data_IF_862774232498
#
_entry.id   IF_862774232498
#
_cell.length_a   1.000
_cell.length_b   1.000
_cell.length_c   1.000
_cell.angle_alpha   90.00
_cell.angle_beta   90.00
_cell.angle_gamma   90.00
#
_symmetry.space_group_name_H-M   'P 1'
#
loop_
_entity.id
_entity.type
_entity.pdbx_description
1 polymer ?
#
# COMPACT_ATOMS: atom_id res chain seq x y z
N UNK A 1 14.11 -2.11 28.10
CA UNK A 1 14.47 -2.94 27.17
C UNK A 1 13.32 -1.94 26.71
N UNK A 2 13.42 -0.65 25.53
CA UNK A 2 12.79 0.23 24.55
C UNK A 2 12.06 -0.48 23.66
N UNK A 3 10.72 -0.37 23.57
CA UNK A 3 10.12 -0.64 22.71
C UNK A 3 10.38 0.60 21.58
N UNK A 4 10.63 -0.53 20.34
CA UNK A 4 11.18 0.58 19.44
C UNK A 4 9.66 1.08 18.48
N UNK A 5 9.18 2.40 18.76
CA UNK A 5 8.18 3.09 18.10
C UNK A 5 8.84 3.35 16.80
N UNK A 6 8.36 2.48 15.71
CA UNK A 6 8.67 2.83 14.09
C UNK A 6 7.81 4.02 13.81
N UNK A 7 8.28 5.25 14.22
CA UNK A 7 8.15 6.75 13.10
C UNK A 7 8.27 6.58 11.63
N UNK A 8 7.22 6.60 11.02
CA UNK A 8 7.28 6.67 8.99
C UNK A 8 8.43 8.01 9.18
N UNK A 9 9.36 7.83 9.38
CA UNK A 9 10.76 8.52 8.93
C UNK A 9 11.01 9.55 8.04
N UNK A 10 11.04 10.93 8.33
CA UNK A 10 10.62 12.01 7.66
C UNK A 10 11.62 11.87 6.05
N UNK A 11 12.03 10.60 5.73
CA UNK A 11 12.61 10.13 4.85
C UNK A 11 11.47 9.90 3.80
N UNK A 12 10.27 9.63 4.29
CA UNK A 12 8.83 9.46 3.16
C UNK A 12 8.67 10.68 3.31
N UNK A 13 8.19 11.56 4.51
CA UNK A 13 7.63 12.59 4.98
C UNK A 13 8.00 13.98 3.67
N UNK A 14 9.02 14.03 3.28
CA UNK A 14 9.69 15.06 2.61
C UNK A 14 9.20 14.46 0.63
N UNK A 15 8.65 13.43 0.52
CA UNK A 15 8.25 13.95 -1.01
C UNK A 15 6.31 13.85 -1.33
N UNK A 16 6.31 13.70 0.20
CA UNK A 16 4.56 13.81 0.01
C UNK A 16 4.24 15.94 -0.50
N UNK A 17 5.26 16.59 0.12
CA UNK A 17 4.82 17.97 0.65
C UNK A 17 5.23 18.71 -0.99
N UNK A 18 5.80 18.35 -2.29
CA UNK A 18 5.95 18.81 -3.30
C UNK A 18 5.83 19.52 -4.23
N UNK A 19 4.48 18.64 -4.57
CA UNK A 19 3.68 19.29 -6.15
C UNK A 19 1.96 19.56 -5.45
N UNK A 20 2.53 20.92 -5.76
CA UNK A 20 1.41 22.08 -6.34
C UNK A 20 2.39 23.20 -6.23
N UNK A 21 2.44 23.37 -7.89
CA UNK A 21 2.76 24.88 -8.06
C UNK A 21 2.23 25.15 -9.19
N UNK A 22 1.69 26.59 -9.52
CA UNK A 22 0.73 26.99 -10.77
C UNK A 22 1.26 26.51 -12.48
N UNK A 23 2.66 25.82 -12.68
CA UNK A 23 3.12 25.87 -13.50
C UNK A 23 2.84 24.20 -13.82
N UNK A 24 2.65 23.28 -13.01
CA UNK A 24 1.42 22.05 -13.44
C UNK A 24 -0.11 21.97 -13.97
N UNK A 25 -0.84 23.36 -13.38
CA UNK A 25 -1.93 23.07 -14.21
C UNK A 25 -1.79 23.72 -15.61
N UNK A 26 -0.49 24.16 -16.04
CA UNK A 26 -0.45 24.27 -17.81
C UNK A 26 0.05 23.27 -18.18
N UNK A 27 0.61 22.11 -18.05
CA UNK A 27 1.16 21.32 -18.08
C UNK A 27 -0.28 20.07 -18.64
N UNK A 28 -1.07 20.31 -17.64
CA UNK A 28 -2.69 19.54 -17.64
C UNK A 28 -3.32 19.84 -18.68
N UNK A 29 -3.67 21.28 -19.24
CA UNK A 29 -4.50 21.69 -20.19
C UNK A 29 -3.49 21.28 -21.72
N UNK A 30 -2.36 21.35 -21.70
CA UNK A 30 -1.24 21.09 -23.10
C UNK A 30 -1.27 19.92 -23.41
N UNK A 31 -1.34 18.57 -22.82
CA UNK A 31 -1.28 17.31 -22.56
C UNK A 31 -3.12 16.82 -23.28
N UNK A 32 -4.06 17.77 -22.73
CA UNK A 32 -5.44 17.25 -23.18
C UNK A 32 -5.43 18.20 -24.78
N UNK A 33 -4.45 19.01 -25.47
CA UNK A 33 -4.96 19.51 -26.55
C UNK A 33 -3.85 18.88 -27.69
N UNK A 34 -2.87 17.58 -27.62
CA UNK A 34 -2.03 17.11 -28.73
C UNK A 34 -3.12 16.02 -29.13
N UNK A 35 -3.64 16.01 -30.52
CA UNK A 35 -4.11 14.91 -31.12
C UNK A 35 -2.60 14.51 -32.07
N UNK A 36 -2.40 13.00 -32.29
CA UNK A 36 -1.13 12.86 -33.18
C UNK A 36 -0.02 12.52 -32.84
N UNK A 37 0.98 11.63 -32.27
CA UNK A 37 1.16 10.35 -33.06
C UNK A 37 1.66 9.16 -32.19
N UNK A 38 0.92 8.14 -32.54
CA UNK A 38 0.94 6.70 -31.56
C UNK A 38 -0.06 5.93 -31.02
N UNK A 39 -1.53 7.12 -31.28
CA UNK A 39 -2.32 6.91 -30.47
C UNK A 39 -3.07 5.17 -30.75
N UNK A 40 -3.20 4.52 -31.68
CA UNK A 40 -4.13 3.04 -32.25
C UNK A 40 -3.23 2.12 -31.75
N UNK A 41 -1.75 1.92 -31.78
CA UNK A 41 -1.24 0.63 -31.36
C UNK A 41 -1.35 0.80 -29.63
N UNK A 42 -1.30 2.06 -29.26
CA UNK A 42 -1.25 2.29 -27.56
C UNK A 42 -2.49 2.07 -27.08
N UNK A 43 -3.51 2.38 -27.51
CA UNK A 43 -4.62 1.84 -27.64
C UNK A 43 -5.30 0.48 -27.82
N UNK A 44 -4.53 -0.05 -29.05
CA UNK A 44 -4.82 -1.65 -28.74
C UNK A 44 -4.52 -2.38 -27.75
N UNK A 45 -3.41 -2.03 -27.27
CA UNK A 45 -2.35 -3.02 -25.93
C UNK A 45 -3.41 -2.45 -24.50
N UNK A 46 -3.99 -0.88 -24.52
CA UNK A 46 -4.56 -0.82 -23.60
C UNK A 46 -6.19 -1.23 -23.40
N UNK A 47 -6.66 -1.38 -24.33
CA UNK A 47 -7.88 -2.25 -24.26
C UNK A 47 -8.25 -3.65 -24.50
N UNK A 48 -6.55 -4.22 -24.81
CA UNK A 48 -6.55 -5.71 -24.75
C UNK A 48 -6.50 -5.98 -23.24
N UNK A 49 -6.16 -5.37 -22.44
CA UNK A 49 -5.84 -5.26 -21.21
C UNK A 49 -6.78 -5.77 -20.60
N UNK A 50 -8.33 -5.02 -20.70
CA UNK A 50 -9.51 -5.50 -20.29
C UNK A 50 -10.36 -6.49 -20.93
N UNK A 51 -9.80 -7.77 -21.54
CA UNK A 51 -10.68 -8.53 -21.95
C UNK A 51 -9.94 -9.57 -21.64
N UNK A 52 -9.04 -10.23 -21.09
CA UNK A 52 -8.34 -10.96 -20.78
C UNK A 52 -7.72 -11.29 -18.67
N UNK A 53 -8.17 -12.60 -18.30
CA UNK A 53 -7.76 -12.33 -16.66
C UNK A 53 -6.43 -11.99 -16.62
N UNK A 54 -5.61 -11.33 -15.78
CA UNK A 54 -4.29 -10.96 -15.30
C UNK A 54 -4.00 -11.98 -14.26
N UNK A 55 -2.76 -12.57 -14.81
CA UNK A 55 -2.11 -13.59 -13.34
C UNK A 55 -1.04 -12.73 -12.70
N UNK A 56 -1.07 -12.93 -11.69
CA UNK A 56 0.57 -12.85 -10.85
C UNK A 56 0.68 -14.39 -10.06
N UNK A 57 1.82 -14.60 -10.73
CA UNK A 57 1.81 -15.19 -9.90
C UNK A 57 2.85 -15.06 -8.14
N UNK A 58 3.00 -16.10 -7.51
CA UNK A 58 3.69 -15.44 -5.76
C UNK A 58 5.07 -15.00 -6.31
N UNK A 59 5.68 -15.34 -7.28
CA UNK A 59 7.43 -15.04 -7.67
C UNK A 59 7.27 -13.73 -8.65
N UNK A 60 6.24 -13.59 -8.97
CA UNK A 60 5.96 -12.64 -10.41
C UNK A 60 6.25 -10.93 -10.06
N UNK A 61 5.70 -10.78 -8.60
CA UNK A 61 6.47 -9.08 -8.37
C UNK A 61 6.97 -9.63 -6.83
N UNK A 62 8.37 -8.76 -6.55
CA UNK A 62 8.89 -9.01 -5.54
C UNK A 62 8.40 -8.23 -4.03
N UNK A 63 9.06 -8.76 -3.16
CA UNK A 63 8.75 -7.79 -1.57
C UNK A 63 9.91 -6.91 -2.24
N UNK A 64 9.12 -5.37 -1.49
CA UNK A 64 10.33 -4.36 -1.25
C UNK A 64 10.52 -4.14 0.41
N UNK A 65 11.56 -3.80 0.80
CA UNK A 65 11.78 -3.28 2.03
C UNK A 65 11.41 -1.95 2.32
N UNK A 66 9.90 -1.95 2.88
CA UNK A 66 9.22 -0.44 2.89
C UNK A 66 10.14 0.18 4.20
N UNK A 67 10.84 -0.52 5.23
CA UNK A 67 11.11 -0.51 6.10
C UNK A 67 11.74 -1.37 6.87
N UNK A 68 12.89 -1.38 7.94
CA UNK A 68 13.78 -2.40 8.73
C UNK A 68 12.48 -3.33 9.56
N UNK A 69 12.39 -4.34 8.95
CA UNK A 69 11.15 -5.62 9.55
C UNK A 69 9.96 -5.72 8.76
N UNK A 70 9.92 -4.63 7.76
CA UNK A 70 8.45 -4.67 7.36
C UNK A 70 8.64 -4.40 5.58
N UNK A 71 8.00 -5.80 5.21
CA UNK A 71 8.25 -5.91 3.55
C UNK A 71 6.71 -5.78 2.68
N UNK A 72 6.47 -4.80 1.92
CA UNK A 72 5.47 -4.69 1.17
C UNK A 72 5.79 -5.42 -0.30
N UNK A 73 4.83 -6.20 -0.58
CA UNK A 73 4.51 -6.68 -1.87
C UNK A 73 3.18 -5.88 -2.64
N UNK A 74 3.07 -5.04 -3.78
CA UNK A 74 2.09 -4.74 -4.54
C UNK A 74 1.76 -5.44 -5.24
N UNK A 75 0.00 -5.64 -5.43
CA UNK A 75 0.02 -6.44 -6.20
C UNK A 75 -0.64 -6.12 -7.29
N UNK A 76 -1.88 -4.71 -7.08
CA UNK A 76 -2.80 -4.45 -7.64
C UNK A 76 -3.10 -2.74 -7.32
N UNK A 77 -3.16 -1.82 -8.03
CA UNK A 77 -3.99 -0.81 -7.85
C UNK A 77 -4.95 -0.29 -8.98
N UNK A 78 -6.21 -0.04 -8.44
CA UNK A 78 -7.48 0.62 -9.09
C UNK A 78 -7.28 2.12 -8.51
N UNK A 79 -6.94 3.01 -9.39
CA UNK A 79 -6.77 4.59 -9.18
C UNK A 79 -7.66 5.12 -8.79
N UNK A 80 -8.85 4.48 -10.21
CA UNK A 80 -10.44 5.19 -9.59
C UNK A 80 -11.00 4.78 -8.85
N UNK A 81 -11.14 3.80 -8.57
CA UNK A 81 -11.94 3.29 -7.07
C UNK A 81 -11.05 3.20 -5.70
N UNK A 82 -10.11 3.72 -5.91
CA UNK A 82 -8.65 3.79 -4.21
C UNK A 82 -8.70 2.77 -4.06
N UNK A 83 -8.83 1.37 -4.59
CA UNK A 83 -8.62 0.05 -4.56
C UNK A 83 -6.88 -0.34 -4.45
N UNK A 84 -6.29 -0.80 -3.25
CA UNK A 84 -4.97 -1.19 -3.63
C UNK A 84 -4.89 -2.61 -2.71
N UNK A 85 -4.49 -3.16 -3.39
CA UNK A 85 -3.93 -4.92 -2.80
C UNK A 85 -2.41 -5.70 -2.55
N UNK A 86 -2.59 -5.36 -1.97
CA UNK A 86 -0.71 -5.46 -1.51
C UNK A 86 -0.76 -6.86 -0.28
N UNK A 87 0.66 -7.58 -0.33
CA UNK A 87 1.11 -8.37 0.66
C UNK A 87 2.16 -8.27 1.40
N UNK A 88 2.07 -8.26 3.04
CA UNK A 88 2.90 -7.70 3.88
C UNK A 88 2.84 -8.20 4.61
N UNK A 89 4.61 -8.44 4.86
CA UNK A 89 5.38 -9.24 5.92
C UNK A 89 6.05 -8.78 6.97
N UNK A 90 5.82 -8.99 8.22
CA UNK A 90 6.24 -8.11 9.30
C UNK A 90 7.23 -9.27 10.30
N UNK A 91 8.33 -8.37 10.79
CA UNK A 91 9.27 -9.24 11.46
C UNK A 91 8.17 -9.10 13.34
N UNK A 92 8.88 -10.42 13.81
CA UNK A 92 8.10 -10.29 15.22
C UNK A 92 9.09 -8.79 15.91
N UNK A 93 7.05 -8.34 17.13
CA UNK A 93 7.96 -6.86 17.36
C UNK A 93 7.17 -5.96 16.85
N UNK A 94 7.01 -5.81 15.16
CA UNK A 94 6.49 -4.93 14.53
C UNK A 94 5.14 -4.13 15.08
N UNK A 95 5.14 -2.97 15.24
CA UNK A 95 3.59 -1.99 15.08
C UNK A 95 3.93 -1.03 14.20
N UNK A 96 2.55 -1.24 13.31
CA UNK A 96 2.31 -0.13 12.71
C UNK A 96 1.38 1.11 13.07
N UNK A 97 1.77 2.56 12.98
CA UNK A 97 1.08 3.63 13.89
C UNK A 97 0.21 3.49 13.63
N UNK A 98 -0.86 3.73 14.58
CA UNK A 98 -2.40 4.39 14.51
C UNK A 98 -2.74 5.05 13.22
N UNK A 99 -4.16 4.70 12.84
CA UNK A 99 -4.49 4.86 11.68
C UNK A 99 -6.00 4.64 11.41
N UNK A 100 -6.31 5.69 10.98
CA UNK A 100 -8.00 5.30 10.03
C UNK A 100 -8.19 5.25 8.86
N UNK A 101 -9.15 4.20 8.71
CA UNK A 101 -9.64 4.11 7.23
C UNK A 101 -10.64 4.46 6.82
N UNK A 102 -10.55 5.41 5.49
CA UNK A 102 -11.16 6.11 4.88
C UNK A 102 -12.95 4.84 4.16
N UNK A 103 -11.93 3.89 3.60
CA UNK A 103 -13.53 3.05 3.14
C UNK A 103 -12.63 1.16 4.23
N UNK A 104 -13.72 -0.12 3.35
CA UNK A 104 -13.33 -0.93 4.14
C UNK A 104 -11.88 -1.66 3.60
N UNK A 105 -11.54 -2.51 4.39
CA UNK A 105 -10.24 -3.45 4.08
C UNK A 105 -10.89 -4.79 4.50
N UNK A 106 -10.27 -5.72 3.59
CA UNK A 106 -10.25 -6.87 3.90
C UNK A 106 -9.19 -7.46 3.66
N UNK A 107 -8.52 -8.68 5.26
CA UNK A 107 -7.28 -8.88 5.28
C UNK A 107 -7.44 -10.85 5.46
N UNK A 108 -6.57 -11.75 4.68
CA UNK A 108 -6.44 -12.75 4.97
C UNK A 108 -4.98 -13.15 5.29
N UNK A 109 -5.09 -13.76 6.71
CA UNK A 109 -3.70 -13.62 7.25
C UNK A 109 -2.70 -15.30 7.15
N UNK A 110 -1.79 -15.75 6.18
CA UNK A 110 -0.96 -16.70 5.45
C UNK A 110 0.06 -17.42 6.79
N UNK A 111 0.25 -16.65 7.48
CA UNK A 111 1.54 -17.06 8.91
C UNK A 111 1.58 -16.16 9.90
N UNK A 112 2.11 -16.75 10.96
CA UNK A 112 2.48 -15.88 12.21
C UNK A 112 1.34 -15.62 13.25
N UNK A 113 1.04 -14.63 13.58
CA UNK A 113 0.01 -14.18 14.53
C UNK A 113 0.11 -12.43 14.52
N UNK A 114 -0.93 -11.93 14.47
CA UNK A 114 -0.93 -10.20 14.75
C UNK A 114 -2.35 -10.22 15.09
N UNK A 115 -2.64 -8.79 15.63
CA UNK A 115 -3.61 -8.13 16.56
C UNK A 115 -3.81 -7.04 16.70
N UNK A 116 -5.22 -5.97 17.01
CA UNK A 116 -5.13 -4.43 16.81
C UNK A 116 -5.14 -4.47 18.51
N UNK A 117 -3.81 -3.38 18.77
CA UNK A 117 -4.03 -3.05 20.30
C UNK A 117 -4.60 -2.50 21.54
N UNK A 118 -6.05 -1.93 20.44
CA UNK A 118 -6.85 -1.62 21.08
C UNK A 118 -8.03 -3.03 21.37
N UNK A 119 -7.54 -3.98 21.18
CA UNK A 119 -8.56 -5.21 20.99
C UNK A 119 -7.53 -6.68 21.30
N UNK A 120 -6.79 -6.28 22.06
CA UNK A 120 -5.60 -7.44 21.95
C UNK A 120 -5.70 -9.23 21.94
N UNK A 121 -7.50 -9.41 22.21
CA UNK A 121 -7.62 -10.92 22.89
C UNK A 121 -7.78 -11.35 20.97
N UNK A 122 -8.69 -10.51 20.31
CA UNK A 122 -9.00 -11.01 18.65
C UNK A 122 -7.70 -11.36 17.89
N UNK A 123 -6.89 -12.05 18.37
CA UNK A 123 -5.94 -12.86 17.40
C UNK A 123 -6.03 -13.52 16.38
N UNK A 124 -5.50 -12.75 15.28
CA UNK A 124 -5.41 -12.98 13.83
C UNK A 124 -4.20 -13.98 13.64
N UNK A 125 -4.47 -15.02 13.06
CA UNK A 125 -3.16 -16.11 12.81
C UNK A 125 -3.43 -16.79 11.39
N UNK A 126 -2.73 -17.92 10.72
CA UNK A 126 -2.60 -18.75 10.09
C UNK A 126 -4.22 -19.06 9.40
N UNK A 127 -4.76 -18.27 8.29
CA UNK A 127 -6.42 -19.57 8.15
C UNK A 127 -7.64 -17.62 8.42
N UNK A 128 -7.02 -17.29 9.07
CA UNK A 128 -7.79 -15.85 9.60
C UNK A 128 -8.45 -15.33 8.60
N UNK A 129 -9.68 -14.88 8.39
CA UNK A 129 -9.92 -13.43 7.65
C UNK A 129 -10.61 -12.51 8.60
N UNK A 130 -10.47 -11.37 8.21
CA UNK A 130 -10.58 -10.07 8.83
C UNK A 130 -11.89 -8.94 8.19
N UNK A 131 -12.65 -8.84 8.59
CA UNK A 131 -12.99 -7.46 7.95
C UNK A 131 -13.07 -6.01 8.92
N UNK A 132 -12.43 -5.09 7.95
CA UNK A 132 -12.23 -3.79 8.99
C UNK A 132 -13.33 -2.98 8.30
N UNK A 133 -14.47 -2.36 9.26
CA UNK A 133 -15.45 -1.17 8.55
C UNK A 133 -14.75 0.18 7.82
N UNK A 134 -15.40 0.59 7.11
CA UNK A 134 -15.16 1.94 6.73
C UNK A 134 -15.09 2.89 8.21
N UNK A 135 -14.15 4.03 8.14
CA UNK A 135 -14.10 4.62 9.52
C UNK A 135 -13.52 3.88 10.64
N UNK A 136 -13.31 2.80 10.88
CA UNK A 136 -12.36 1.90 11.70
C UNK A 136 -10.76 2.67 12.41
N UNK A 137 -10.88 2.55 13.21
CA UNK A 137 -9.21 3.45 13.88
C UNK A 137 -8.59 2.28 14.68
N UNK A 138 -7.07 1.94 14.24
CA UNK A 138 -6.45 1.07 15.18
C UNK A 138 -5.18 0.78 15.06
N UNK A 139 -4.39 -0.09 15.59
CA UNK A 139 -2.57 -0.15 15.58
C UNK A 139 -2.69 -1.47 15.32
N UNK A 140 -1.69 -1.67 14.48
CA UNK A 140 -1.40 -3.59 13.86
C UNK A 140 -0.20 -3.25 14.83
N UNK A 141 -0.62 -4.72 15.89
CA UNK A 141 1.37 -5.36 16.66
C UNK A 141 1.10 -6.51 16.04
N UNK A 142 2.65 -6.89 15.55
CA UNK A 142 3.13 -8.32 15.87
C UNK A 142 3.36 -8.60 16.73
N UNK A 143 3.61 -9.88 17.19
CA UNK A 143 3.69 -9.81 19.09
C UNK A 143 5.77 -10.69 18.70
N UNK A 144 6.14 -9.64 20.00
CA UNK A 144 7.57 -10.11 20.24
C UNK A 144 7.67 -11.37 20.11
N UNK A 145 7.18 -12.49 20.60
CA UNK A 145 6.70 -13.73 20.57
C UNK A 145 6.21 -14.82 19.64
N UNK A 146 6.57 -14.08 18.55
CA UNK A 146 5.94 -14.88 17.43
C UNK A 146 7.62 -15.33 16.83
N UNK A 147 7.41 -16.92 16.39
CA UNK A 147 8.72 -17.79 16.08
C UNK A 147 8.43 -17.64 14.47
N UNK A 148 8.34 -16.86 13.91
CA UNK A 148 8.14 -17.06 12.72
C UNK A 148 7.62 -15.53 12.10
N UNK A 149 7.84 -15.09 10.51
CA UNK A 149 7.54 -13.60 10.45
C UNK A 149 5.66 -13.97 10.08
N UNK A 150 5.07 -12.81 10.28
CA UNK A 150 3.90 -12.50 9.97
C UNK A 150 3.42 -12.42 8.79
N UNK A 151 2.93 -12.90 7.39
CA UNK A 151 2.57 -12.90 6.27
C UNK A 151 0.81 -12.81 5.74
N UNK A 152 0.24 -12.02 5.51
CA UNK A 152 -0.80 -10.58 5.09
C UNK A 152 -1.20 -10.24 4.22
N UNK A 153 -2.70 -10.74 3.62
CA UNK A 153 -2.66 -10.30 2.52
C UNK A 153 -3.71 -9.19 2.75
N UNK A 154 -3.63 -8.18 2.09
CA UNK A 154 -4.48 -6.95 2.33
C UNK A 154 -5.45 -6.51 1.31
N UNK A 155 -6.67 -6.13 0.88
CA UNK A 155 -7.53 -5.82 -0.14
C UNK A 155 -7.52 -4.12 0.85
N UNK A 156 -7.36 -3.36 0.59
CA UNK A 156 -7.86 -1.82 0.94
C UNK A 156 -8.28 -0.93 0.36
N UNK A 157 -9.78 -0.23 0.48
CA UNK A 157 -10.48 0.74 -0.39
C UNK A 157 -10.67 2.06 0.48
N UNK A 158 -10.14 3.08 -0.74
CA UNK A 158 -10.07 4.66 -0.14
C UNK A 158 -8.42 4.59 0.86
N UNK A 159 -8.03 5.33 1.96
CA UNK A 159 -7.22 5.56 2.39
C UNK A 159 -6.68 5.29 3.67
N UNK A 160 -5.38 5.50 3.97
CA UNK A 160 -5.31 5.31 5.37
C UNK A 160 -4.77 6.73 5.69
N UNK A 161 -5.69 7.11 6.96
CA UNK A 161 -4.86 8.32 7.96
C UNK A 161 -3.69 8.06 8.65
N UNK A 162 -3.04 8.11 8.51
CA UNK A 162 -1.76 7.75 10.23
C UNK A 162 -1.55 8.87 11.02
N UNK A 163 -1.73 8.76 12.30
CA UNK A 163 -2.50 9.29 13.36
C UNK A 163 -1.31 9.69 14.16
N UNK A 164 -0.50 11.02 14.47
CA UNK A 164 0.28 10.90 15.40
C UNK A 164 0.01 11.06 17.20
N UNK A 165 0.67 11.34 18.00
CA UNK A 165 0.80 10.95 19.46
C UNK A 165 -0.04 12.26 19.63
N UNK A 166 -0.58 13.51 19.14
CA UNK A 166 -1.39 14.70 19.11
C UNK A 166 -2.58 14.48 18.69
N UNK A 167 -3.58 13.06 18.41
CA UNK A 167 -4.37 12.44 17.01
C UNK A 167 -4.28 13.36 16.30
N UNK A 168 -3.22 13.86 15.53
CA UNK A 168 -3.45 14.85 14.14
C UNK A 168 -3.19 13.92 13.27
N UNK A 169 -3.91 14.04 11.67
CA UNK A 169 -3.14 13.31 10.58
C UNK A 169 -1.73 13.64 10.04
N UNK A 170 -1.28 12.81 10.68
CA UNK A 170 0.68 13.17 10.26
C UNK A 170 0.81 12.47 8.24
N UNK A 171 0.37 12.02 7.90
CA UNK A 171 0.25 11.56 6.59
C UNK A 171 -0.79 10.50 6.05
N UNK A 172 -0.63 10.57 4.66
CA UNK A 172 -2.17 9.90 4.22
C UNK A 172 -1.10 8.82 2.88
N UNK A 173 -1.94 7.55 3.18
CA UNK A 173 -1.34 6.13 2.12
C UNK A 173 -2.87 6.22 1.40
N UNK A 174 -2.67 6.05 0.46
CA UNK A 174 -3.91 5.79 -0.75
C UNK A 174 -2.98 4.89 -1.99
N UNK A 175 -4.06 4.71 -2.79
CA UNK A 175 -3.69 4.08 -4.07
C UNK A 175 -2.52 4.65 -4.62
N UNK A 176 -2.77 5.94 -5.01
CA UNK A 176 -1.49 6.59 -5.76
C UNK A 176 -0.28 6.61 -4.96
N UNK A 177 -0.32 7.06 -3.71
CA UNK A 177 0.89 7.51 -3.10
C UNK A 177 1.29 6.22 -2.16
N UNK A 178 0.90 4.89 -2.58
CA UNK A 178 1.70 3.51 -2.75
C UNK A 178 2.08 2.79 -3.79
N UNK A 179 1.51 3.20 -4.85
CA UNK A 179 2.25 2.89 -6.27
C UNK A 179 3.40 3.61 -6.70
N UNK A 180 3.00 5.04 -6.33
CA UNK A 180 4.68 5.68 -6.47
C UNK A 180 5.59 5.24 -5.34
N UNK A 181 5.17 5.49 -4.05
CA UNK A 181 6.06 4.34 -3.18
C UNK A 181 7.12 3.37 -3.65
N UNK A 182 6.11 2.07 -3.45
CA UNK A 182 6.67 1.10 -4.26
C UNK A 182 7.33 0.77 -5.46
N UNK A 183 6.59 1.75 -6.52
CA UNK A 183 7.90 2.11 -7.52
C UNK A 183 9.10 2.49 -7.74
N UNK A 184 8.82 3.24 -6.82
CA UNK A 184 10.07 4.23 -6.37
C UNK A 184 11.45 3.09 -5.76
N UNK A 185 10.65 2.48 -4.73
CA UNK A 185 11.36 1.62 -3.86
C UNK A 185 12.08 0.18 -4.77
N UNK A 186 11.28 0.01 -5.67
CA UNK A 186 11.56 -0.96 -6.39
C UNK A 186 12.55 -0.71 -7.19
N UNK A 187 12.54 0.25 -8.02
CA UNK A 187 14.05 1.27 -8.63
C UNK A 187 15.25 1.12 -7.50
N UNK A 188 15.27 1.76 -6.08
CA UNK A 188 16.52 1.74 -5.65
C UNK A 188 16.42 0.74 -5.29
N UNK A 189 15.88 -0.41 -4.91
CA UNK A 189 16.38 -1.61 -4.63
C UNK A 189 16.56 -2.57 -5.77
N UNK A 190 16.79 -1.95 -7.06
CA UNK A 190 16.82 -3.21 -8.43
C UNK A 190 15.84 -4.11 -8.40
N UNK A 191 14.89 -3.88 -8.27
CA UNK A 191 13.20 -5.04 -8.59
C UNK A 191 12.57 -4.28 -9.57
N UNK A 192 11.83 -5.01 -9.92
CA UNK A 192 11.25 -4.50 -11.28
C UNK A 192 9.62 -5.52 -10.75
N UNK A 193 8.75 -4.07 -11.41
CA UNK A 193 7.86 -3.76 -10.99
C UNK A 193 6.65 -3.87 -11.90
N UNK A 194 7.18 -4.60 -13.00
CA UNK A 194 6.46 -4.40 -14.37
C UNK A 194 4.89 -5.53 -14.74
N UNK A 195 5.12 -6.43 -13.71
CA UNK A 195 4.10 -7.40 -13.50
C UNK A 195 2.87 -6.56 -12.54
N UNK A 196 2.86 -5.41 -12.12
CA UNK A 196 2.12 -4.59 -11.12
C UNK A 196 0.71 -4.81 -11.71
N UNK A 197 -0.50 -5.19 -11.40
CA UNK A 197 -1.81 -4.47 -12.14
C UNK A 197 -2.29 -2.94 -11.67
N UNK A 198 -2.35 -2.13 -12.65
CA UNK A 198 -2.55 -1.05 -12.78
C UNK A 198 -4.05 -0.66 -13.40
N UNK A 199 -5.20 -0.31 -12.94
CA UNK A 199 -6.07 -0.24 -13.10
C UNK A 199 -6.81 1.68 -13.10
N UNK A 200 -7.34 2.12 -13.83
CA UNK A 200 -8.09 3.35 -13.10
C UNK A 200 -7.48 4.41 -13.54
N UNK A 201 -6.42 4.44 -14.88
CA UNK A 201 -6.01 5.55 -15.62
C UNK A 201 -5.87 5.89 -16.47
#
# INVERSE_FOLDING_TARGET
MERRKFILGTAALALVSRFATADDNKKYRDFKSNPSLNSEFEIGQKLKALSHATHIGENDLPYIELTPGIKLKLLMVDLADGLWIIQMKFEPGTEITKHYHTGPVLAVTYSGEWYYKEYPDDRNKKGSFLYEPAHSMHTLTVPESNSEVTDIWFAVRGANLNIDENDEVESVTDANSIFETYKQLCSEQNLSHEKLIIYGV
#
